data_IF_107577981775
#
_entry.id   IF_107577981775
#
_cell.length_a   1.000
_cell.length_b   1.000
_cell.length_c   1.000
_cell.angle_alpha   90.00
_cell.angle_beta   90.00
_cell.angle_gamma   90.00
#
_symmetry.space_group_name_H-M   'P 1'
#
loop_
_entity.id
_entity.type
_entity.pdbx_description
1 polymer ?
#
# COMPACT_ATOMS: atom_id res chain seq x y z
N UNK A 1 17.06 -42.35 31.81
CA UNK A 1 16.06 -42.41 30.76
C UNK A 1 15.34 -40.70 30.80
N UNK A 2 15.67 -40.25 29.73
CA UNK A 2 15.70 -38.74 29.33
C UNK A 2 14.51 -38.27 29.20
N UNK A 3 14.04 -37.50 30.07
CA UNK A 3 12.59 -36.35 29.10
C UNK A 3 12.96 -35.50 28.52
N UNK A 4 13.60 -35.78 27.46
CA UNK A 4 13.69 -34.89 26.11
C UNK A 4 12.22 -34.12 25.53
N UNK A 5 11.08 -33.57 26.32
CA UNK A 5 10.43 -32.90 25.89
C UNK A 5 10.42 -32.12 24.51
N UNK A 6 9.56 -32.21 23.47
CA UNK A 6 9.33 -31.59 22.40
C UNK A 6 9.45 -30.28 22.59
N UNK A 7 10.45 -29.66 22.02
CA UNK A 7 9.74 -27.74 22.14
C UNK A 7 10.11 -27.20 20.90
N UNK A 8 9.85 -28.12 19.81
CA UNK A 8 9.91 -27.29 18.21
C UNK A 8 8.45 -27.23 17.60
N UNK A 9 7.25 -27.13 18.07
CA UNK A 9 5.50 -26.60 17.86
C UNK A 9 5.45 -25.19 17.65
N UNK A 10 6.36 -24.41 18.89
CA UNK A 10 5.75 -22.99 18.84
C UNK A 10 6.34 -21.85 17.67
N UNK A 11 7.31 -22.47 16.98
CA UNK A 11 7.73 -21.53 16.15
C UNK A 11 7.41 -21.47 14.98
N UNK A 12 7.11 -22.66 14.14
CA UNK A 12 6.13 -22.72 13.32
C UNK A 12 4.88 -22.39 13.23
N UNK A 13 4.24 -22.45 14.20
CA UNK A 13 2.71 -21.99 14.17
C UNK A 13 2.83 -20.34 13.92
N UNK A 14 3.59 -19.64 14.77
CA UNK A 14 4.14 -18.35 14.69
C UNK A 14 3.96 -17.51 13.40
N UNK A 15 5.08 -18.48 12.83
CA UNK A 15 5.15 -18.27 11.61
C UNK A 15 4.55 -18.57 10.07
N UNK A 16 3.47 -19.39 11.01
CA UNK A 16 2.24 -19.22 9.83
C UNK A 16 1.08 -18.20 9.67
N UNK A 17 1.02 -17.82 11.01
CA UNK A 17 -0.02 -16.84 11.26
C UNK A 17 0.61 -15.29 10.73
N UNK A 18 1.99 -15.01 11.16
CA UNK A 18 2.02 -13.79 10.49
C UNK A 18 2.61 -13.94 8.66
N UNK A 19 2.79 -14.80 7.76
CA UNK A 19 2.76 -15.30 6.68
C UNK A 19 1.22 -14.64 6.23
N UNK A 20 0.23 -14.98 6.54
CA UNK A 20 -0.77 -15.00 6.11
C UNK A 20 -1.52 -13.57 6.85
N UNK A 21 -1.19 -13.40 7.46
CA UNK A 21 -0.93 -11.85 8.29
C UNK A 21 -0.11 -10.78 7.40
N UNK A 22 0.72 -11.06 6.81
CA UNK A 22 0.60 -10.24 5.92
C UNK A 22 0.36 -10.38 4.13
N UNK A 23 0.03 -11.62 3.72
CA UNK A 23 -0.28 -11.42 2.50
C UNK A 23 -2.12 -10.91 2.45
N UNK A 24 -2.99 -10.82 3.46
CA UNK A 24 -3.93 -10.14 3.73
C UNK A 24 -3.76 -8.90 3.52
N UNK A 25 -2.56 -8.15 4.43
CA UNK A 25 -2.21 -6.56 4.42
C UNK A 25 -1.76 -6.40 3.08
N UNK A 26 -1.16 -7.17 2.14
CA UNK A 26 -1.03 -7.01 0.78
C UNK A 26 -2.05 -6.64 0.15
N UNK A 27 -2.91 -7.72 -0.18
CA UNK A 27 -4.05 -7.43 -1.07
C UNK A 27 -5.37 -5.96 -0.56
N UNK A 28 -5.04 -6.00 0.69
CA UNK A 28 -5.99 -4.40 1.31
C UNK A 28 -5.08 -3.33 1.20
N UNK A 29 -3.65 -3.22 0.64
CA UNK A 29 -3.02 -2.28 0.31
C UNK A 29 -3.33 -2.84 -1.23
N UNK A 30 -3.36 -3.34 -1.68
CA UNK A 30 -3.37 -3.32 -3.27
C UNK A 30 -5.22 -2.69 -3.91
N UNK A 31 -5.78 -3.54 -2.76
CA UNK A 31 -7.69 -2.56 -2.76
C UNK A 31 -7.70 -1.36 -2.26
N UNK A 32 -7.09 -0.77 -1.96
CA UNK A 32 -6.90 0.76 -1.24
C UNK A 32 -6.16 1.34 -2.56
N UNK A 33 -4.58 0.86 -3.64
CA UNK A 33 -4.75 1.59 -4.35
C UNK A 33 -5.31 1.78 -5.48
N UNK A 34 -5.96 0.43 -6.19
CA UNK A 34 -6.79 0.55 -6.92
C UNK A 34 -8.16 1.64 -6.93
N UNK A 35 -8.58 2.01 -5.24
CA UNK A 35 -9.46 2.66 -5.03
C UNK A 35 -8.97 4.35 -5.62
N UNK A 36 -7.56 4.16 -5.14
CA UNK A 36 -6.93 5.80 -5.21
C UNK A 36 -7.22 5.92 -6.93
N UNK A 37 -6.01 4.79 -7.84
CA UNK A 37 -6.15 4.88 -8.87
C UNK A 37 -7.89 5.95 -9.57
N UNK A 38 -8.51 4.75 -9.36
CA UNK A 38 -10.17 4.82 -9.80
C UNK A 38 -10.73 6.42 -9.12
N UNK A 39 -10.18 6.82 -8.03
CA UNK A 39 -10.55 8.44 -8.33
C UNK A 39 -10.26 9.81 -8.54
N UNK A 40 -8.99 9.07 -8.75
CA UNK A 40 -8.48 10.02 -9.18
C UNK A 40 -8.18 10.05 -11.11
N UNK A 41 -8.76 8.98 -11.57
CA UNK A 41 -9.27 9.24 -12.88
C UNK A 41 -10.45 9.90 -13.41
N UNK A 42 -11.61 10.03 -12.04
CA UNK A 42 -12.66 10.78 -12.35
C UNK A 42 -12.24 12.08 -11.53
N UNK A 43 -11.54 12.55 -10.90
CA UNK A 43 -11.15 13.74 -9.81
C UNK A 43 -10.13 14.56 -10.56
N UNK A 44 -9.12 14.41 -10.99
CA UNK A 44 -7.87 14.81 -11.25
C UNK A 44 -8.28 15.54 -12.81
N UNK A 45 -8.07 17.18 -12.70
CA UNK A 45 -7.77 17.80 -13.75
C UNK A 45 -6.51 17.76 -14.56
N UNK A 46 -6.88 16.78 -15.36
CA UNK A 46 -5.86 16.30 -16.27
C UNK A 46 -5.04 17.80 -17.22
N UNK A 47 -6.09 18.36 -17.35
CA UNK A 47 -5.51 19.63 -18.53
C UNK A 47 -4.38 20.22 -17.83
N UNK A 48 -4.42 20.60 -16.34
CA UNK A 48 -3.52 20.97 -15.15
C UNK A 48 -2.13 19.86 -15.15
N UNK A 49 -2.28 19.03 -15.60
CA UNK A 49 -0.98 18.09 -15.45
C UNK A 49 0.69 19.04 -16.21
N UNK A 50 1.42 18.92 -15.67
CA UNK A 50 2.56 19.01 -15.88
C UNK A 50 3.39 17.64 -16.33
N UNK A 51 4.63 17.47 -16.75
CA UNK A 51 5.35 16.60 -17.30
C UNK A 51 5.33 15.66 -15.53
N UNK A 52 5.66 16.55 -14.44
CA UNK A 52 6.09 15.60 -13.41
C UNK A 52 4.65 15.21 -12.44
N UNK A 53 3.41 15.19 -12.72
CA UNK A 53 2.10 15.03 -12.55
C UNK A 53 1.97 13.86 -13.50
N UNK A 54 2.51 14.12 -14.75
CA UNK A 54 2.14 12.49 -15.41
C UNK A 54 3.32 11.60 -15.02
N UNK A 55 4.10 11.82 -14.65
CA UNK A 55 5.15 11.23 -13.97
C UNK A 55 4.87 10.11 -13.02
N UNK A 56 4.49 11.24 -12.08
CA UNK A 56 3.89 10.52 -10.70
C UNK A 56 2.53 9.40 -10.84
N UNK A 57 1.59 9.40 -11.82
CA UNK A 57 0.59 8.87 -12.34
C UNK A 57 0.88 8.17 -12.59
N UNK A 58 2.02 7.63 -13.83
CA UNK A 58 2.64 6.56 -14.42
C UNK A 58 3.56 5.56 -13.73
N UNK A 59 3.84 6.55 -12.69
CA UNK A 59 4.58 5.45 -11.13
C UNK A 59 3.60 4.50 -10.40
N UNK A 60 2.31 5.54 -9.88
CA UNK A 60 1.37 5.16 -9.24
C UNK A 60 0.94 4.17 -9.97
N UNK A 61 0.25 3.99 -10.91
CA UNK A 61 0.02 2.87 -12.39
C UNK A 61 0.95 1.49 -12.26
N UNK A 62 2.61 2.20 -12.54
CA UNK A 62 3.46 0.89 -12.17
C UNK A 62 3.42 0.15 -11.13
N UNK A 63 3.52 0.82 -10.11
CA UNK A 63 3.58 0.26 -8.69
C UNK A 63 1.88 -0.82 -8.94
N UNK A 64 1.23 -0.27 -8.98
CA UNK A 64 -0.28 -0.59 -8.54
C UNK A 64 0.21 -2.23 -9.44
N UNK A 65 0.08 -1.86 -10.84
CA UNK A 65 0.49 -3.37 -11.91
C UNK A 65 1.26 -4.46 -11.14
N UNK A 66 2.10 -3.84 -10.77
CA UNK A 66 3.45 -4.77 -9.99
C UNK A 66 2.80 -5.13 -8.82
N UNK A 67 2.33 -4.90 -8.08
CA UNK A 67 1.26 -4.84 -6.61
C UNK A 67 1.32 -6.24 -6.46
N UNK A 68 0.71 -7.11 -7.32
CA UNK A 68 0.13 -8.36 -7.10
C UNK A 68 1.16 -9.46 -6.42
N UNK A 69 2.74 -8.93 -7.23
CA UNK A 69 4.06 -10.08 -6.67
C UNK A 69 4.32 -9.42 -5.75
N UNK A 70 4.84 -8.40 -5.71
CA UNK A 70 6.30 -7.48 -4.56
C UNK A 70 5.58 -6.46 -4.40
N UNK A 71 4.71 -6.30 -3.50
CA UNK A 71 4.61 -4.68 -2.62
C UNK A 71 5.02 -4.54 -1.03
N UNK A 72 5.91 -3.75 -1.43
CA UNK A 72 7.00 -3.09 -0.29
C UNK A 72 6.50 -1.74 0.64
N UNK A 73 6.98 -2.02 1.79
CA UNK A 73 7.03 -0.91 2.00
C UNK A 73 7.58 1.16 1.41
N UNK A 74 8.44 0.23 0.70
CA UNK A 74 9.09 1.25 -0.09
C UNK A 74 8.45 2.05 -1.44
N UNK A 75 7.66 0.48 -1.90
CA UNK A 75 6.35 1.00 -2.52
C UNK A 75 5.40 1.44 -2.37
N UNK A 76 4.71 1.27 -1.57
CA UNK A 76 3.81 2.40 -0.51
C UNK A 76 4.08 3.56 -0.22
N UNK A 77 5.10 3.88 0.24
CA UNK A 77 5.86 5.38 0.47
C UNK A 77 6.18 6.14 -0.97
N UNK A 78 6.44 5.58 -2.01
CA UNK A 78 6.25 6.15 -2.84
C UNK A 78 5.32 6.58 -3.66
N UNK A 79 4.46 5.06 -3.94
CA UNK A 79 2.79 5.72 -4.70
C UNK A 79 2.03 6.61 -3.46
N UNK A 80 2.30 6.98 -2.21
CA UNK A 80 1.88 7.68 -1.36
C UNK A 80 2.36 9.33 -1.57
N UNK A 81 3.87 9.38 -1.67
CA UNK A 81 4.54 10.31 -2.33
C UNK A 81 3.97 10.81 -3.45
N UNK A 82 3.61 9.87 -4.51
CA UNK A 82 2.57 10.20 -6.21
C UNK A 82 1.58 11.16 -5.26
N UNK A 83 0.90 10.50 -4.73
CA UNK A 83 -0.84 11.04 -4.20
C UNK A 83 -0.38 12.33 -3.73
N UNK A 84 0.45 12.31 -3.02
CA UNK A 84 0.52 13.90 -2.63
C UNK A 84 1.01 14.90 -3.81
N UNK A 85 1.67 14.79 -4.47
CA UNK A 85 2.17 15.74 -5.35
C UNK A 85 0.68 16.39 -6.41
N UNK A 86 -0.04 14.81 -6.71
CA UNK A 86 -1.14 15.02 -7.59
C UNK A 86 -2.09 16.14 -6.78
N UNK A 87 -2.25 16.28 -5.66
CA UNK A 87 -3.17 16.78 -4.84
C UNK A 87 -3.46 18.53 -5.15
N UNK A 88 -2.69 19.12 -5.78
CA UNK A 88 -2.76 20.42 -6.61
C UNK A 88 -3.74 20.36 -7.74
N UNK A 89 -3.60 19.18 -8.30
CA UNK A 89 -4.34 19.00 -9.72
C UNK A 89 -5.61 18.12 -9.40
N UNK A 90 -5.65 18.08 -7.95
CA UNK A 90 -7.14 16.21 -7.78
C UNK A 90 -8.33 17.36 -7.18
N UNK A 91 -9.30 17.30 -7.39
CA UNK A 91 -10.24 17.62 -6.69
C UNK A 91 -10.45 16.82 -4.66
N UNK A 92 -9.79 17.73 -4.30
CA UNK A 92 -9.73 17.14 -2.62
C UNK A 92 -10.66 17.70 -1.62
N UNK A 93 -11.91 18.58 -2.20
CA UNK A 93 -13.08 18.59 -1.10
C UNK A 93 -13.61 17.07 -1.46
N UNK A 94 -13.75 16.15 -1.79
CA UNK A 94 -14.32 14.98 -1.67
C UNK A 94 -13.42 13.89 0.01
N UNK A 95 -14.48 13.91 0.66
CA UNK A 95 -13.88 13.12 1.53
C UNK A 95 -13.43 11.66 1.26
N UNK A 96 -13.39 11.09 0.32
CA UNK A 96 -12.48 9.84 -0.08
C UNK A 96 -11.19 9.75 -0.23
N UNK A 97 -10.75 10.98 -0.71
CA UNK A 97 -9.51 11.82 -0.78
C UNK A 97 -8.58 11.18 0.49
N UNK A 98 -9.45 12.00 1.66
CA UNK A 98 -9.14 12.14 2.87
C UNK A 98 -9.15 10.74 3.32
N UNK A 99 -9.80 9.81 2.88
CA UNK A 99 -9.86 8.62 3.58
C UNK A 99 -8.55 7.67 2.93
N UNK A 100 -8.65 7.53 1.89
CA UNK A 100 -7.75 6.76 0.59
C UNK A 100 -6.08 7.28 1.65
N UNK A 101 -5.97 8.31 1.49
CA UNK A 101 -4.95 9.19 2.26
C UNK A 101 -4.54 8.88 3.37
N UNK A 102 -5.24 8.60 4.16
CA UNK A 102 -5.55 7.52 6.09
C UNK A 102 -5.21 6.20 5.53
N UNK A 103 -6.02 5.89 4.68
CA UNK A 103 -5.90 4.71 4.55
C UNK A 103 -4.20 4.02 4.18
N UNK A 104 -3.82 4.68 3.25
CA UNK A 104 -2.02 4.34 2.73
C UNK A 104 -1.67 4.49 3.78
N UNK A 105 -1.44 5.87 4.65
CA UNK A 105 -0.69 6.04 5.67
C UNK A 105 -0.54 4.70 6.77
N UNK A 106 -1.59 4.19 7.68
CA UNK A 106 -1.78 3.13 7.97
C UNK A 106 -1.43 2.14 7.80
N UNK A 107 -1.49 1.70 5.98
CA UNK A 107 -0.58 0.48 5.68
C UNK A 107 1.43 0.39 5.91
N UNK A 108 1.64 1.77 5.17
CA UNK A 108 2.41 1.85 5.30
C UNK A 108 3.51 1.50 6.67
N UNK A 109 2.77 2.04 7.99
CA UNK A 109 3.31 1.96 9.40
C UNK A 109 3.21 0.43 9.78
N UNK A 110 2.09 -0.42 8.89
CA UNK A 110 1.60 -1.57 9.03
C UNK A 110 2.73 -2.53 8.97
N UNK A 111 2.96 -2.41 7.57
CA UNK A 111 4.00 -3.42 7.02
C UNK A 111 5.55 -2.85 7.40
N UNK A 112 5.56 -1.58 7.50
CA UNK A 112 7.65 -1.81 8.53
C UNK A 112 7.50 -2.24 9.97
N UNK A 113 5.83 -2.11 10.34
CA UNK A 113 6.23 -3.08 11.82
C UNK A 113 6.27 -4.91 11.54
N UNK A 114 5.98 -5.12 10.48
CA UNK A 114 6.36 -6.83 10.45
C UNK A 114 7.22 -7.09 9.92
N UNK A 115 8.41 -6.06 9.47
CA UNK A 115 9.89 -6.25 9.37
C UNK A 115 10.80 -6.08 10.43
N UNK A 116 9.90 -5.61 11.42
CA UNK A 116 10.80 -5.74 12.66
C UNK A 116 10.82 -7.13 13.88
#
# INVERSE_FOLDING_TARGET
MDNSVEMESAETFEMGCEETRLSKLRVDVIGVMCNVLNYMTLSSYEYYYTQYHQECRNEMNAIYDNGANSITVESCKHFYECLKRLESVTDTDDPDYYEYRRKMRRFIISLASIRK
#
